data_IF_457077123887
#
_entry.id   IF_457077123887
#
_cell.length_a   1.000
_cell.length_b   1.000
_cell.length_c   1.000
_cell.angle_alpha   90.00
_cell.angle_beta   90.00
_cell.angle_gamma   90.00
#
_symmetry.space_group_name_H-M   'P 1'
#
loop_
_entity.id
_entity.type
_entity.pdbx_description
1 polymer ?
#
# COMPACT_ATOMS: atom_id res chain seq x y z
N UNK A 1 10.83 26.28 -5.99
CA UNK A 1 10.57 26.65 -4.83
C UNK A 1 8.75 25.90 -4.59
N UNK A 2 9.50 24.75 -3.67
CA UNK A 2 7.85 24.03 -3.18
C UNK A 2 8.04 24.54 -1.52
N UNK A 3 6.94 25.36 -0.78
CA UNK A 3 7.54 25.11 0.74
C UNK A 3 7.03 24.03 1.10
N UNK A 4 7.64 23.51 1.81
CA UNK A 4 7.36 22.48 2.34
C UNK A 4 5.88 22.27 3.55
N UNK A 5 4.82 21.74 2.93
CA UNK A 5 3.82 21.60 3.63
C UNK A 5 4.04 21.02 5.09
N UNK A 6 4.37 22.32 6.38
CA UNK A 6 4.40 21.76 7.61
C UNK A 6 2.85 20.81 8.03
N UNK A 7 1.80 20.57 7.43
CA UNK A 7 0.86 20.06 7.44
C UNK A 7 1.19 18.40 7.81
N UNK A 8 0.23 18.26 8.93
CA UNK A 8 0.28 17.01 9.10
C UNK A 8 -0.33 16.06 8.59
N UNK A 9 0.08 14.62 8.41
CA UNK A 9 -0.43 13.55 7.99
C UNK A 9 -2.00 13.44 7.82
N UNK A 10 -2.72 13.77 6.95
CA UNK A 10 -4.40 13.78 7.02
C UNK A 10 -4.77 12.64 7.57
N UNK A 11 -4.18 11.40 7.44
CA UNK A 11 -4.27 9.82 7.43
C UNK A 11 -3.75 9.58 9.00
N UNK A 12 -3.51 8.27 9.59
CA UNK A 12 -2.82 7.87 10.82
C UNK A 12 -3.68 8.15 11.94
N UNK A 13 -3.25 7.29 13.10
CA UNK A 13 -2.94 7.69 14.24
C UNK A 13 -3.06 8.89 15.43
N UNK A 14 -3.47 9.68 16.44
CA UNK A 14 -3.47 11.05 16.46
C UNK A 14 -2.23 10.82 17.41
N UNK A 15 -2.17 9.82 18.55
CA UNK A 15 -1.03 9.81 19.33
C UNK A 15 0.19 8.90 18.95
N UNK A 16 0.43 8.64 17.31
CA UNK A 16 1.05 7.81 16.73
C UNK A 16 1.79 8.89 16.02
N UNK A 17 1.20 10.26 15.91
CA UNK A 17 1.99 11.42 14.98
C UNK A 17 3.78 11.34 15.67
N UNK A 18 4.34 12.31 14.28
CA UNK A 18 5.59 12.72 14.61
C UNK A 18 5.30 13.98 15.69
N UNK A 19 6.02 14.24 16.22
CA UNK A 19 6.08 15.08 17.55
C UNK A 19 6.33 16.84 15.75
N UNK A 20 5.61 17.70 16.21
CA UNK A 20 5.25 18.79 15.33
C UNK A 20 7.44 19.29 15.32
N UNK A 21 8.08 19.56 16.22
CA UNK A 21 9.37 20.08 16.53
C UNK A 21 10.26 18.72 15.72
N UNK A 22 9.99 17.64 15.79
CA UNK A 22 11.15 16.39 14.93
C UNK A 22 10.99 16.67 13.74
N UNK A 23 9.20 16.39 12.66
CA UNK A 23 8.94 16.70 11.39
C UNK A 23 10.18 16.87 10.49
N UNK A 24 9.97 18.64 10.59
CA UNK A 24 11.36 19.54 9.60
C UNK A 24 12.38 18.79 9.54
N UNK A 25 13.34 18.14 10.83
CA UNK A 25 14.37 17.95 10.80
C UNK A 25 14.52 16.54 10.66
N UNK A 26 13.64 15.44 10.84
CA UNK A 26 13.31 14.13 10.04
C UNK A 26 13.28 14.21 8.90
N UNK A 27 12.31 14.93 8.19
CA UNK A 27 11.90 14.94 6.69
C UNK A 27 13.59 15.59 5.60
N UNK A 28 14.20 16.53 6.42
CA UNK A 28 15.05 16.84 6.19
C UNK A 28 16.53 15.82 5.83
N UNK A 29 16.49 15.21 7.06
CA UNK A 29 17.56 14.08 7.20
C UNK A 29 17.29 12.98 5.73
N UNK A 30 15.97 11.96 6.01
CA UNK A 30 15.53 11.25 4.82
C UNK A 30 15.87 12.02 3.58
N UNK A 31 15.78 13.11 2.93
CA UNK A 31 16.07 13.90 1.59
C UNK A 31 17.25 13.76 1.91
N UNK A 32 18.06 14.09 2.27
CA UNK A 32 19.90 14.13 2.98
C UNK A 32 20.35 12.55 2.65
N UNK A 33 19.34 11.75 2.45
CA UNK A 33 19.85 10.53 2.55
C UNK A 33 19.80 9.89 1.13
N UNK A 34 18.07 9.98 1.10
CA UNK A 34 17.72 9.84 -0.68
C UNK A 34 19.10 10.41 -1.40
N UNK A 35 19.09 11.69 -1.20
CA UNK A 35 20.14 12.60 -2.00
C UNK A 35 21.83 12.17 -2.16
N UNK A 36 22.33 11.26 -0.68
CA UNK A 36 23.12 10.48 -1.03
C UNK A 36 23.49 8.63 -1.81
N UNK A 37 22.27 8.70 -1.15
CA UNK A 37 22.36 7.27 -2.57
C UNK A 37 22.30 7.66 -3.84
N UNK A 38 21.60 8.46 -3.96
CA UNK A 38 21.50 8.67 -5.79
C UNK A 38 22.60 9.55 -5.89
N UNK A 39 23.19 10.27 -5.61
CA UNK A 39 24.44 10.93 -6.18
C UNK A 39 25.65 9.98 -5.79
N UNK A 40 26.31 9.46 -4.31
CA UNK A 40 27.07 8.97 -3.56
C UNK A 40 27.56 7.57 -4.36
N UNK A 41 25.99 6.88 -3.89
CA UNK A 41 26.27 5.46 -4.07
C UNK A 41 25.65 5.06 -5.56
N UNK A 42 25.33 5.97 -6.69
CA UNK A 42 24.51 5.38 -7.92
C UNK A 42 23.67 4.90 -7.56
N UNK A 43 22.39 5.01 -6.33
CA UNK A 43 21.42 4.00 -6.34
C UNK A 43 20.28 4.29 -5.98
N UNK A 44 19.17 3.97 -6.37
CA UNK A 44 17.74 3.76 -6.43
C UNK A 44 17.34 5.37 -6.70
N UNK A 45 17.62 4.53 -8.44
CA UNK A 45 17.18 5.10 -9.51
C UNK A 45 15.72 4.38 -10.30
N UNK A 46 15.25 5.27 -10.72
CA UNK A 46 13.58 4.79 -11.52
C UNK A 46 13.64 3.27 -11.77
N UNK A 47 12.77 2.49 -11.67
CA UNK A 47 12.73 1.42 -12.27
C UNK A 47 11.72 1.67 -13.50
N UNK A 48 10.79 2.89 -13.35
CA UNK A 48 9.82 3.32 -14.56
C UNK A 48 8.63 2.53 -14.67
N UNK A 49 7.48 2.16 -15.30
CA UNK A 49 6.54 1.58 -15.68
C UNK A 49 6.58 0.65 -16.69
N UNK A 50 6.35 -0.65 -17.07
CA UNK A 50 6.31 -1.25 -18.27
C UNK A 50 4.96 -1.03 -18.88
N UNK A 51 4.51 -2.11 -19.73
CA UNK A 51 3.40 -2.11 -20.71
C UNK A 51 1.92 -2.87 -19.91
N UNK A 52 2.02 -3.87 -19.50
CA UNK A 52 0.86 -4.91 -18.80
C UNK A 52 1.34 -4.28 -17.31
N UNK A 53 0.63 -3.50 -16.57
CA UNK A 53 0.13 -3.16 -15.07
C UNK A 53 -0.95 -3.84 -14.95
N UNK A 54 -0.80 -4.44 -13.37
CA UNK A 54 -1.89 -4.56 -12.54
C UNK A 54 -2.27 -3.55 -11.51
N UNK A 55 -3.40 -3.84 -10.88
CA UNK A 55 -3.07 -2.67 -10.02
C UNK A 55 -3.64 -3.49 -8.52
N UNK A 56 -3.44 -3.54 -7.49
CA UNK A 56 -3.28 -4.37 -6.11
C UNK A 56 -3.76 -3.56 -4.77
N UNK A 57 -5.13 -3.78 -3.96
CA UNK A 57 -5.46 -2.99 -3.27
C UNK A 57 -5.22 -3.96 -1.98
N UNK A 58 -4.54 -3.30 -1.21
CA UNK A 58 -4.16 -4.39 0.38
C UNK A 58 -4.83 -3.78 1.52
N UNK A 59 -5.34 -5.11 1.95
CA UNK A 59 -5.84 -5.09 3.56
C UNK A 59 -6.81 -3.54 3.56
N UNK A 60 -7.44 -2.51 2.49
CA UNK A 60 -8.60 -1.83 2.95
C UNK A 60 -9.65 -2.05 3.53
N UNK A 61 -9.81 -3.45 4.38
CA UNK A 61 -11.16 -3.78 5.09
C UNK A 61 -11.16 -3.07 6.52
N UNK A 62 -12.97 -2.90 6.48
CA UNK A 62 -12.93 -2.46 7.57
C UNK A 62 -12.48 -2.58 9.12
N UNK A 63 -11.73 -3.69 9.02
CA UNK A 63 -10.68 -3.90 10.30
C UNK A 63 -9.45 -2.83 10.71
N UNK A 64 -9.21 -2.25 9.53
CA UNK A 64 -8.31 -1.27 9.52
C UNK A 64 -8.83 0.24 9.09
N UNK A 65 -9.84 0.05 8.74
CA UNK A 65 -10.28 1.63 8.27
C UNK A 65 -11.41 1.98 8.91
N UNK A 66 -11.95 1.36 9.64
CA UNK A 66 -12.86 2.02 11.15
C UNK A 66 -12.37 2.35 12.39
N UNK A 67 -12.08 3.24 12.57
CA UNK A 67 -11.73 3.88 13.88
C UNK A 67 -12.51 3.69 14.75
N UNK A 68 -13.54 4.22 14.32
CA UNK A 68 -14.91 4.27 15.40
C UNK A 68 -15.34 3.15 15.81
N UNK A 69 -15.32 2.33 15.27
CA UNK A 69 -15.90 0.91 15.74
C UNK A 69 -14.74 -0.10 16.32
N UNK A 70 -13.17 -0.02 15.59
CA UNK A 70 -12.81 -1.35 15.60
C UNK A 70 -11.41 -0.69 16.28
N UNK A 71 -10.69 -1.50 17.30
CA UNK A 71 -9.74 -1.31 18.46
C UNK A 71 -8.37 -0.91 17.08
N UNK A 72 -8.12 -2.01 15.96
CA UNK A 72 -7.11 -1.91 15.07
C UNK A 72 -7.43 -0.35 14.20
N UNK A 73 -8.53 -0.05 13.78
CA UNK A 73 -8.90 1.32 12.88
C UNK A 73 -8.12 2.04 13.05
N UNK A 74 -7.40 2.67 11.74
CA UNK A 74 -7.52 4.12 11.66
C UNK A 74 -7.41 4.62 11.05
N UNK A 75 -7.90 6.33 11.11
CA UNK A 75 -8.25 6.95 9.96
C UNK A 75 -7.40 6.99 8.44
N UNK A 76 -7.73 6.51 7.51
CA UNK A 76 -6.95 6.45 6.43
C UNK A 76 -7.80 6.80 5.17
N UNK A 77 -8.87 8.20 5.54
CA UNK A 77 -9.16 8.17 4.54
C UNK A 77 -9.05 8.65 3.24
N UNK A 78 -7.76 9.76 3.22
CA UNK A 78 -7.24 10.01 2.41
C UNK A 78 -6.72 8.83 1.33
N UNK A 79 -6.64 8.13 2.19
CA UNK A 79 -5.90 6.64 0.94
C UNK A 79 -7.05 5.95 0.84
N UNK A 80 -7.70 5.91 1.42
CA UNK A 80 -9.26 5.07 0.72
C UNK A 80 -9.89 6.64 -0.71
N UNK A 81 -9.68 7.50 -0.35
CA UNK A 81 -10.28 8.23 -1.33
C UNK A 81 -9.19 8.38 -2.49
N UNK A 82 -7.80 8.15 -2.81
CA UNK A 82 -6.71 8.02 -3.39
C UNK A 82 -6.37 7.07 -4.04
N UNK A 83 -6.98 5.62 -3.60
CA UNK A 83 -6.61 4.75 -4.53
C UNK A 83 -8.41 4.31 -4.85
N UNK A 84 -9.61 4.87 -4.36
CA UNK A 84 -10.60 5.17 -5.64
C UNK A 84 -10.25 6.11 -6.72
N UNK A 85 -9.58 6.59 -6.62
CA UNK A 85 -8.98 7.24 -8.00
C UNK A 85 -7.98 6.16 -9.08
N UNK A 86 -7.05 5.82 -7.94
CA UNK A 86 -6.68 4.83 -8.92
C UNK A 86 -7.16 3.69 -9.78
N UNK A 87 -8.33 3.10 -8.96
CA UNK A 87 -9.35 2.15 -9.16
C UNK A 87 -10.06 2.26 -10.42
N UNK A 88 -10.38 4.18 -10.44
CA UNK A 88 -11.24 4.28 -11.67
C UNK A 88 -10.24 4.45 -13.01
N UNK A 89 -8.96 5.08 -12.56
CA UNK A 89 -8.55 5.11 -13.48
C UNK A 89 -8.11 3.80 -14.33
N UNK A 90 -7.55 2.45 -13.24
CA UNK A 90 -7.05 1.09 -13.73
C UNK A 90 -8.51 0.33 -14.44
N UNK A 91 -9.68 0.99 -13.99
CA UNK A 91 -10.89 0.42 -14.74
C UNK A 91 -11.42 1.15 -15.80
N UNK A 92 -10.80 2.31 -16.27
CA UNK A 92 -10.49 2.57 -17.45
C UNK A 92 -10.13 2.76 -18.51
N UNK A 93 -8.75 1.95 -17.69
CA UNK A 93 -7.33 1.41 -18.64
C UNK A 93 -7.79 -0.15 -19.04
N UNK A 94 -8.73 -0.67 -18.45
CA UNK A 94 -9.60 -2.03 -18.59
C UNK A 94 -7.99 -2.92 -18.22
N UNK A 95 -6.93 -2.48 -16.63
CA UNK A 95 -6.06 -3.29 -16.36
C UNK A 95 -6.50 -4.59 -14.71
N UNK A 96 -5.83 -5.49 -14.99
CA UNK A 96 -6.22 -6.37 -14.03
C UNK A 96 -6.83 -5.84 -12.56
N UNK A 97 -7.22 -5.71 -12.03
CA UNK A 97 -7.48 -5.67 -10.43
C UNK A 97 -7.34 -6.89 -9.49
N UNK A 98 -6.72 -6.51 -8.36
CA UNK A 98 -6.16 -7.50 -7.39
C UNK A 98 -6.98 -7.00 -6.06
N UNK A 99 -7.78 -7.61 -5.23
CA UNK A 99 -8.01 -6.99 -3.57
C UNK A 99 -7.32 -7.89 -3.09
N UNK A 100 -6.87 -7.32 -1.55
CA UNK A 100 -6.20 -8.70 -0.27
C UNK A 100 -7.45 -8.19 0.37
N UNK A 101 -7.73 -9.54 1.24
CA UNK A 101 -8.37 -9.47 2.84
C UNK A 101 -8.29 -10.54 3.91
N UNK A 102 -8.15 -10.27 4.94
CA UNK A 102 -8.18 -11.99 5.83
C UNK A 102 -8.85 -12.71 5.01
N UNK A 103 -9.09 -14.21 5.59
CA UNK A 103 -10.01 -15.08 4.84
C UNK A 103 -10.63 -15.13 6.40
N UNK A 104 -12.71 -15.00 6.32
CA UNK A 104 -13.25 -15.16 7.16
C UNK A 104 -13.22 -16.72 7.67
N UNK A 105 -11.73 -17.49 7.86
CA UNK A 105 -12.01 -19.02 8.59
C UNK A 105 -11.83 -18.83 9.84
N UNK A 106 -12.31 -18.83 10.70
CA UNK A 106 -12.20 -19.18 12.04
C UNK A 106 -11.29 -20.65 12.61
N UNK A 107 -11.39 -21.39 11.25
CA UNK A 107 -10.66 -22.72 11.47
C UNK A 107 -9.25 -22.59 10.72
N UNK A 108 -8.70 -21.50 10.10
CA UNK A 108 -8.17 -21.57 9.17
C UNK A 108 -6.14 -22.11 9.16
N UNK A 109 -6.35 -21.46 10.78
CA UNK A 109 -4.58 -21.35 11.11
C UNK A 109 -4.74 -21.43 13.00
N UNK A 110 -5.44 -22.53 13.50
CA UNK A 110 -4.88 -22.78 14.63
C UNK A 110 -3.17 -22.78 14.91
N UNK A 111 -3.06 -22.12 16.06
CA UNK A 111 -1.54 -21.65 16.58
C UNK A 111 -0.87 -21.07 16.01
N UNK A 112 -1.27 -20.34 14.48
CA UNK A 112 -0.45 -19.34 14.49
C UNK A 112 0.23 -18.27 15.22
N UNK A 113 1.38 -18.40 15.95
CA UNK A 113 1.68 -16.88 16.53
C UNK A 113 1.02 -15.31 15.82
N UNK A 114 0.65 -14.71 17.37
CA UNK A 114 -0.15 -13.25 17.07
C UNK A 114 1.16 -12.09 17.91
N UNK A 115 1.11 -11.26 17.20
CA UNK A 115 1.22 -10.11 18.27
C UNK A 115 0.30 -9.76 19.24
N UNK A 116 -1.11 -10.24 18.81
CA UNK A 116 -2.22 -9.69 19.29
C UNK A 116 -3.06 -10.62 20.13
N UNK A 117 -3.18 -10.79 21.26
CA UNK A 117 -4.04 -11.91 22.01
C UNK A 117 -5.67 -11.53 21.97
N UNK A 118 -5.90 -10.18 21.44
CA UNK A 118 -7.12 -9.95 20.98
C UNK A 118 -7.55 -10.22 19.65
N UNK A 119 -8.32 -11.07 19.35
CA UNK A 119 -8.88 -11.77 18.12
C UNK A 119 -9.75 -11.26 17.65
N UNK A 120 -10.70 -10.35 18.56
CA UNK A 120 -12.56 -10.62 18.84
C UNK A 120 -12.80 -9.51 17.30
N UNK A 121 -11.94 -8.57 16.87
CA UNK A 121 -11.76 -7.24 16.21
C UNK A 121 -11.63 -7.86 14.91
N UNK A 122 -11.65 -9.32 14.69
CA UNK A 122 -11.45 -10.06 13.41
C UNK A 122 -12.77 -11.10 13.27
N UNK A 123 -13.45 -10.51 12.54
CA UNK A 123 -14.69 -11.62 12.14
C UNK A 123 -14.91 -10.99 10.61
N UNK A 124 -16.60 -11.84 10.42
CA UNK A 124 -16.62 -11.79 9.17
C UNK A 124 -16.98 -9.95 8.14
N UNK A 125 -17.48 -8.98 9.84
CA UNK A 125 -17.86 -8.33 8.83
C UNK A 125 -16.54 -7.32 8.78
N UNK A 126 -15.61 -7.17 9.77
CA UNK A 126 -14.35 -6.85 9.76
C UNK A 126 -13.36 -6.33 8.68
N UNK A 127 -14.02 -8.09 8.32
CA UNK A 127 -12.48 -8.29 6.85
C UNK A 127 -13.74 -7.99 5.49
N UNK A 128 -14.48 -7.38 5.66
CA UNK A 128 -15.23 -7.17 4.22
C UNK A 128 -14.46 -5.65 4.03
N UNK A 129 -13.75 -5.60 2.73
CA UNK A 129 -13.43 -4.51 2.30
C UNK A 129 -14.21 -3.46 2.06
N UNK A 130 -13.67 -2.01 2.41
CA UNK A 130 -14.23 -0.78 2.86
C UNK A 130 -15.14 -0.52 1.44
N UNK A 131 -16.40 -0.09 1.69
CA UNK A 131 -17.60 -0.34 0.51
C UNK A 131 -17.45 0.89 -0.54
N UNK A 132 -16.41 2.38 -0.06
CA UNK A 132 -16.14 3.43 -0.29
C UNK A 132 -15.06 2.68 -1.83
N UNK A 133 -14.80 1.51 -1.56
CA UNK A 133 -13.69 0.60 -2.97
C UNK A 133 -14.62 0.39 -3.63
N UNK A 134 -15.94 0.68 -3.83
CA UNK A 134 -17.03 0.05 -4.72
C UNK A 134 -16.47 -1.39 -5.69
N UNK A 135 -16.18 -2.64 -4.88
CA UNK A 135 -15.51 -3.86 -5.74
C UNK A 135 -16.48 -4.24 -6.31
N UNK A 136 -15.76 -4.67 -7.82
CA UNK A 136 -16.82 -5.17 -8.43
C UNK A 136 -16.54 -6.78 -9.00
N UNK A 137 -17.57 -7.53 -9.16
CA UNK A 137 -17.09 -8.65 -9.13
C UNK A 137 -16.62 -9.40 -9.79
N UNK A 138 -16.36 -8.94 -10.76
CA UNK A 138 -14.74 -9.43 -11.46
C UNK A 138 -13.55 -9.06 -11.51
N UNK A 139 -13.65 -8.47 -10.63
CA UNK A 139 -12.28 -7.77 -9.86
C UNK A 139 -12.18 -9.10 -8.33
N UNK A 140 -10.55 -9.39 -8.69
CA UNK A 140 -10.08 -10.90 -7.69
C UNK A 140 -10.16 -10.39 -6.28
N UNK A 141 -10.50 -11.28 -5.28
CA UNK A 141 -10.36 -11.07 -3.66
C UNK A 141 -8.73 -12.56 -3.82
N UNK A 142 -7.89 -11.97 -3.37
CA UNK A 142 -7.11 -13.11 -2.80
C UNK A 142 -6.56 -12.49 -0.90
N UNK A 143 -7.88 -13.94 -0.78
CA UNK A 143 -7.39 -14.34 0.53
C UNK A 143 -6.14 -14.74 1.41
N UNK A 144 -5.44 -13.72 2.56
CA UNK A 144 -4.25 -14.05 2.71
C UNK A 144 -3.80 -14.39 4.33
N UNK A 145 -2.83 -14.94 4.55
CA UNK A 145 -2.80 -15.28 6.03
C UNK A 145 -1.26 -14.44 6.73
N UNK A 146 -0.38 -14.15 5.20
CA UNK A 146 1.06 -13.39 5.80
C UNK A 146 0.75 -12.15 5.16
N UNK A 147 1.55 -11.17 5.63
CA UNK A 147 1.93 -9.72 5.32
C UNK A 147 1.79 -9.58 3.68
N UNK A 148 2.58 -10.27 3.21
CA UNK A 148 2.81 -10.73 2.47
C UNK A 148 2.08 -11.01 1.32
N UNK A 149 1.55 -10.47 0.31
CA UNK A 149 0.10 -10.81 -0.78
C UNK A 149 0.31 -11.55 -1.89
N UNK A 150 1.87 -12.07 -1.73
CA UNK A 150 2.08 -13.47 -2.43
C UNK A 150 2.33 -14.87 -1.86
N UNK A 151 2.71 -14.42 -0.37
CA UNK A 151 3.17 -15.64 0.47
C UNK A 151 1.47 -16.70 0.87
N UNK A 152 1.95 -17.86 0.38
CA UNK A 152 0.88 -18.83 0.52
C UNK A 152 -0.59 -18.39 -0.14
N UNK A 153 -0.59 -17.58 -1.40
CA UNK A 153 -1.25 -17.18 -1.94
C UNK A 153 -0.78 -17.99 -3.50
N UNK A 154 -1.90 -18.11 -4.98
CA UNK A 154 -1.56 -18.20 -6.49
C UNK A 154 -1.34 -16.56 -7.10
N UNK A 155 -0.83 -15.65 -6.04
CA UNK A 155 -0.80 -14.00 -6.53
C UNK A 155 -0.05 -14.15 -7.87
N UNK A 156 1.31 -14.76 -7.52
CA UNK A 156 2.48 -14.71 -8.96
C UNK A 156 1.63 -15.18 -9.56
N UNK A 157 1.06 -16.78 -9.64
CA UNK A 157 0.80 -17.17 -11.20
C UNK A 157 -0.36 -16.61 -11.43
N UNK A 158 -1.30 -15.81 -11.23
CA UNK A 158 -2.55 -15.15 -11.85
C UNK A 158 -1.45 -14.02 -12.19
N UNK A 159 -0.84 -13.42 -11.81
CA UNK A 159 0.24 -11.84 -12.65
C UNK A 159 0.69 -12.47 -13.62
N UNK A 160 1.49 -13.47 -13.66
CA UNK A 160 2.29 -14.21 -14.48
C UNK A 160 1.35 -14.89 -15.72
N UNK A 161 0.26 -15.32 -15.56
CA UNK A 161 -0.62 -15.83 -16.34
C UNK A 161 -1.15 -14.57 -17.23
N UNK A 162 -1.35 -13.63 -16.58
CA UNK A 162 -2.03 -12.42 -16.99
C UNK A 162 -0.51 -11.56 -18.21
N UNK A 163 -0.21 -11.98 -17.80
CA UNK A 163 1.70 -11.06 -18.34
C UNK A 163 2.19 -9.80 -17.93
N UNK A 164 1.35 -10.05 -16.54
CA UNK A 164 1.92 -8.41 -15.97
C UNK A 164 3.04 -8.47 -15.45
N UNK A 165 3.80 -6.95 -16.06
CA UNK A 165 4.86 -6.58 -16.01
C UNK A 165 5.65 -5.56 -14.65
N UNK A 166 4.37 -4.91 -14.00
CA UNK A 166 4.25 -3.79 -13.24
C UNK A 166 2.83 -4.02 -12.47
N UNK A 167 3.71 -3.92 -10.43
CA UNK A 167 2.40 -4.24 -9.86
C UNK A 167 2.43 -3.10 -9.29
N UNK A 168 1.39 -2.17 -9.33
CA UNK A 168 0.95 -1.04 -9.11
C UNK A 168 0.32 -0.93 -7.68
N UNK A 169 0.76 -0.44 -6.27
CA UNK A 169 0.67 -1.31 -4.89
C UNK A 169 -0.40 -0.13 -4.33
N UNK A 170 -1.38 -0.56 -3.51
CA UNK A 170 -1.99 0.40 -2.34
C UNK A 170 -2.45 -0.57 -1.26
N UNK A 171 -2.90 0.58 -0.70
CA UNK A 171 -3.44 0.27 1.26
C UNK A 171 -2.94 0.06 2.42
N UNK A 172 -3.08 -0.77 2.77
CA UNK A 172 -2.26 -0.66 4.65
C UNK A 172 -1.91 -2.15 4.58
N UNK A 173 -0.99 -2.22 5.83
CA UNK A 173 -0.32 -0.95 5.90
C UNK A 173 1.10 -1.32 5.58
N UNK A 174 1.64 0.78 5.41
CA UNK A 174 3.09 0.83 4.56
C UNK A 174 4.43 0.11 5.09
N UNK A 175 4.51 -0.03 6.64
CA UNK A 175 5.47 -0.54 6.94
C UNK A 175 5.33 -2.20 7.45
N UNK A 176 4.00 -2.94 6.88
CA UNK A 176 4.02 -4.31 6.67
C UNK A 176 3.32 -5.20 5.62
N UNK A 177 1.77 -4.92 4.95
CA UNK A 177 1.92 -5.76 4.36
C UNK A 177 2.03 -5.16 2.90
N UNK A 178 1.90 -3.88 2.88
CA UNK A 178 2.68 -3.09 1.53
C UNK A 178 3.89 -3.33 1.33
N UNK A 179 5.24 -3.29 2.11
CA UNK A 179 6.14 -3.18 2.54
C UNK A 179 6.25 -4.59 1.88
N UNK A 180 5.77 -5.92 2.54
CA UNK A 180 6.25 -7.29 2.50
C UNK A 180 5.62 -7.68 0.71
N UNK A 181 4.81 -7.20 0.58
CA UNK A 181 4.10 -7.36 -0.77
C UNK A 181 5.27 -6.83 -1.86
N UNK A 182 5.55 -5.59 -2.14
CA UNK A 182 6.73 -5.09 -2.63
C UNK A 182 7.58 -5.59 -2.38
N UNK A 183 8.49 -6.05 -1.25
CA UNK A 183 9.59 -6.74 -1.71
C UNK A 183 9.29 -8.42 -2.20
N UNK A 184 8.63 -9.24 -1.57
CA UNK A 184 7.93 -10.04 -3.03
C UNK A 184 7.88 -10.50 -4.34
N UNK A 185 7.33 -8.71 -4.29
CA UNK A 185 7.58 -8.83 -5.86
C UNK A 185 8.13 -8.17 -6.57
N UNK A 186 9.58 -7.21 -6.20
CA UNK A 186 10.86 -7.05 -6.32
C UNK A 186 11.45 -7.99 -7.14
N UNK A 187 12.26 -7.66 -8.37
CA UNK A 187 12.99 -8.87 -9.29
C UNK A 187 12.14 -9.53 -10.09
N UNK A 188 10.40 -9.39 -10.04
CA UNK A 188 9.83 -10.59 -10.66
C UNK A 188 9.03 -9.20 -11.34
N UNK A 189 8.38 -8.15 -10.78
CA UNK A 189 7.57 -7.02 -11.53
C UNK A 189 8.26 -5.69 -11.07
N UNK A 190 7.95 -4.88 -11.83
CA UNK A 190 8.41 -3.50 -11.92
C UNK A 190 6.99 -2.94 -11.30
N UNK A 191 7.56 -2.30 -9.17
CA UNK A 191 7.08 -2.24 -8.04
C UNK A 191 6.51 -0.76 -8.24
N UNK A 192 5.30 0.08 -8.25
CA UNK A 192 4.98 1.29 -8.33
C UNK A 192 3.96 1.16 -6.82
N UNK A 193 4.39 2.41 -6.34
CA UNK A 193 3.04 2.31 -5.14
C UNK A 193 2.75 3.89 -4.93
N UNK A 194 1.59 3.89 -4.95
CA UNK A 194 1.05 5.13 -4.87
C UNK A 194 1.26 5.95 -3.74
N UNK A 195 1.88 7.52 -3.77
CA UNK A 195 2.05 7.52 -2.13
C UNK A 195 1.40 7.89 -1.47
N UNK A 196 0.14 8.88 -1.75
CA UNK A 196 -1.16 9.30 -1.18
C UNK A 196 -2.16 8.19 -1.11
N UNK A 197 -1.78 6.72 -1.66
CA UNK A 197 -3.01 5.45 -1.82
C UNK A 197 -2.43 4.59 -1.19
N UNK A 198 -1.18 4.66 -0.06
CA UNK A 198 -0.60 3.67 1.39
C UNK A 198 -0.75 4.09 2.48
N UNK A 199 -1.63 4.13 3.30
CA UNK A 199 -1.24 4.07 4.91
C UNK A 199 -0.95 3.58 5.42
N UNK A 200 -0.57 4.46 6.97
CA UNK A 200 -0.05 3.72 8.22
C UNK A 200 -0.47 4.24 9.34
N UNK A 201 -1.00 3.76 10.41
CA UNK A 201 -0.80 4.56 12.00
C UNK A 201 0.14 5.36 12.61
N UNK A 202 1.34 4.61 12.54
CA UNK A 202 2.46 5.42 12.93
C UNK A 202 3.22 6.47 11.71
N UNK A 203 3.58 7.89 12.20
CA UNK A 203 3.74 8.42 10.90
C UNK A 203 5.57 8.13 10.28
N UNK A 204 5.97 7.91 11.53
CA UNK A 204 7.60 7.69 11.51
C UNK A 204 7.69 6.50 10.06
N UNK A 205 6.63 4.98 10.79
CA UNK A 205 6.99 4.05 10.25
C UNK A 205 6.34 4.20 8.58
N UNK A 206 5.35 5.12 8.30
CA UNK A 206 5.46 5.42 7.23
C UNK A 206 6.48 5.88 6.23
N UNK A 207 7.12 7.12 6.71
CA UNK A 207 7.92 7.77 6.19
C UNK A 207 8.88 6.71 5.84
N UNK A 208 9.84 5.93 7.15
CA UNK A 208 10.81 5.52 6.73
C UNK A 208 10.45 4.05 5.50
N UNK A 209 9.53 3.37 5.60
CA UNK A 209 9.42 2.39 4.66
C UNK A 209 9.14 3.25 3.50
N UNK A 210 8.32 4.09 2.92
CA UNK A 210 8.62 4.78 1.84
C UNK A 210 9.69 5.32 1.49
N UNK A 211 10.53 5.81 2.02
CA UNK A 211 11.90 5.75 1.55
C UNK A 211 12.62 4.52 1.54
N UNK A 212 12.67 3.54 2.31
CA UNK A 212 13.48 2.49 1.67
C UNK A 212 12.98 1.90 0.68
N UNK A 213 11.58 1.46 0.44
CA UNK A 213 10.98 1.22 -0.95
C UNK A 213 11.79 1.78 -2.20
N UNK A 214 11.54 3.56 -1.92
CA UNK A 214 12.02 4.28 -3.15
C UNK A 214 13.09 3.81 -3.44
N UNK A 215 14.56 3.66 -2.27
CA UNK A 215 15.89 3.36 -2.73
C UNK A 215 15.91 1.71 -3.45
N UNK A 216 15.37 0.77 -2.70
CA UNK A 216 15.80 -0.52 -2.54
C UNK A 216 14.58 -1.26 -3.66
N UNK A 217 13.76 -1.17 -3.46
CA UNK A 217 12.31 -1.94 -4.10
C UNK A 217 11.70 -1.39 -5.45
N UNK A 218 11.48 -0.47 -5.52
CA UNK A 218 10.50 0.75 -6.75
C UNK A 218 10.37 2.01 -6.52
N UNK A 219 9.60 2.49 -7.12
CA UNK A 219 9.41 3.79 -7.28
C UNK A 219 7.98 4.32 -6.68
N UNK A 220 8.12 5.00 -5.97
CA UNK A 220 7.17 5.73 -5.13
C UNK A 220 6.47 6.97 -5.70
N UNK A 221 5.60 7.24 -6.42
CA UNK A 221 5.15 7.87 -7.20
C UNK A 221 4.11 8.85 -6.77
N UNK A 222 3.35 10.08 -6.85
CA UNK A 222 2.14 10.72 -6.92
C UNK A 222 0.99 10.32 -7.51
N UNK A 223 0.08 9.58 -7.26
CA UNK A 223 -1.06 8.98 -7.35
C UNK A 223 -1.03 9.67 -8.66
N UNK A 224 -1.22 11.26 -8.99
CA UNK A 224 -1.72 11.83 -10.42
C UNK A 224 -1.03 11.37 -11.00
N UNK A 225 0.35 11.63 -11.45
CA UNK A 225 1.60 10.81 -12.42
C UNK A 225 1.16 9.01 -12.72
N UNK A 226 0.49 8.04 -11.87
CA UNK A 226 0.13 6.94 -12.05
C UNK A 226 -1.42 6.85 -13.08
N UNK A 227 -2.06 7.91 -12.26
CA UNK A 227 -3.72 8.11 -12.80
C UNK A 227 -3.17 8.55 -14.63
N UNK A 228 -1.99 9.67 -14.96
CA UNK A 228 -1.91 9.62 -16.16
C UNK A 228 -1.09 8.80 -17.11
N UNK A 229 -0.51 8.03 -16.26
CA UNK A 229 0.22 6.87 -16.76
C UNK A 229 -0.60 5.97 -17.20
N UNK A 230 -1.79 5.24 -16.83
CA UNK A 230 -2.77 4.88 -16.66
C UNK A 230 -3.74 5.15 -17.78
N UNK A 231 -3.74 6.25 -17.82
CA UNK A 231 -4.86 7.00 -19.22
C UNK A 231 -4.16 6.64 -20.70
N UNK A 232 -2.75 6.70 -20.29
CA UNK A 232 -1.96 6.56 -21.97
C UNK A 232 -2.10 5.23 -22.00
N UNK A 233 -2.60 4.38 -21.81
CA UNK A 233 -2.57 2.76 -21.86
C UNK A 233 -3.64 2.67 -23.47
N UNK A 234 -4.38 3.69 -23.60
CA UNK A 234 -5.15 3.83 -24.87
C UNK A 234 -4.71 3.51 -26.28
#
# INVERSE_FOLDING_TARGET
>A
MTEGRNDPSPFGSRDLRLPDELRPALRQHMADLRKRYSSALKWGDRVGFGERPALIVIDLALAWTDPNRLPFGTNVDSIVEATVRLLDAARSAGIPIFFTTSPNDAAALPGRPTKTQDKSAFNEQSLQLDPRLDRRDDEKIVYKYYASSFKGTNLSEMLCALNVDTLIVTGVSTSHCVYATCRDAAGSFRVVVGREAVGERCELFHEVNLLDIEIDIGDVLPVDEIVAYLAGLK
#
